data_IF_836719299363
#
_entry.id   IF_836719299363
#
_cell.length_a   1.000
_cell.length_b   1.000
_cell.length_c   1.000
_cell.angle_alpha   90.00
_cell.angle_beta   90.00
_cell.angle_gamma   90.00
#
_symmetry.space_group_name_H-M   'P 1'
#
loop_
_entity.id
_entity.type
_entity.pdbx_description
1 polymer ?
#
# COMPACT_ATOMS: atom_id res chain seq x y z
N UNK A 1 -13.88 13.70 -18.01
CA UNK A 1 -13.81 14.65 -16.89
C UNK A 1 -12.76 15.43 -16.86
N UNK A 2 -13.21 16.94 -16.85
CA UNK A 2 -12.66 18.05 -17.28
C UNK A 2 -12.02 18.35 -16.11
N UNK A 3 -10.95 18.23 -15.49
CA UNK A 3 -10.13 18.60 -13.99
C UNK A 3 -9.68 19.99 -14.48
N UNK A 4 -10.30 21.00 -13.80
CA UNK A 4 -10.68 22.42 -13.47
C UNK A 4 -9.74 22.31 -11.83
N UNK A 5 -8.78 23.99 -11.95
CA UNK A 5 -8.17 24.10 -10.45
C UNK A 5 -9.38 24.19 -9.10
N UNK A 6 -10.71 24.36 -9.49
CA UNK A 6 -11.72 24.31 -8.63
C UNK A 6 -11.99 22.74 -8.09
N UNK A 7 -11.70 21.98 -8.74
CA UNK A 7 -11.60 20.38 -8.54
C UNK A 7 -10.45 20.07 -7.31
N UNK A 8 -9.57 20.46 -6.97
CA UNK A 8 -8.37 20.73 -6.08
C UNK A 8 -8.71 21.28 -5.34
N UNK A 9 -9.27 22.40 -4.93
CA UNK A 9 -9.74 23.48 -3.95
C UNK A 9 -10.01 22.33 -2.70
N UNK A 10 -9.78 22.14 -1.52
CA UNK A 10 -10.00 21.41 -0.30
C UNK A 10 -10.17 22.59 0.83
N UNK A 11 -11.35 22.06 1.72
CA UNK A 11 -10.71 22.66 2.87
C UNK A 11 -10.14 21.61 3.54
N UNK A 12 -9.07 21.11 4.10
CA UNK A 12 -8.36 20.86 4.85
C UNK A 12 -8.78 20.40 6.01
N UNK A 13 -9.49 21.30 6.89
CA UNK A 13 -9.28 21.17 8.28
C UNK A 13 -10.88 20.68 7.95
N UNK A 14 -11.76 20.99 7.45
CA UNK A 14 -13.21 20.08 7.20
C UNK A 14 -12.81 18.57 6.84
N UNK A 15 -12.50 18.40 5.89
CA UNK A 15 -12.03 16.88 5.52
C UNK A 15 -11.75 16.35 6.77
N UNK A 16 -10.58 16.79 7.33
CA UNK A 16 -9.95 15.62 8.47
C UNK A 16 -10.79 15.42 9.76
N UNK A 17 -11.76 16.59 9.95
CA UNK A 17 -12.88 16.50 10.88
C UNK A 17 -13.87 15.33 10.51
N UNK A 18 -14.20 15.25 8.87
CA UNK A 18 -15.11 14.44 8.38
C UNK A 18 -14.59 12.99 8.41
N UNK A 19 -13.69 12.83 7.88
CA UNK A 19 -12.86 11.44 7.78
C UNK A 19 -12.28 11.06 9.26
N UNK A 20 -11.95 11.60 10.59
CA UNK A 20 -11.38 11.24 12.27
C UNK A 20 -12.94 10.86 12.52
N UNK A 21 -14.06 11.58 12.26
CA UNK A 21 -15.39 10.93 12.93
C UNK A 21 -15.73 9.87 11.74
N UNK A 22 -15.47 9.41 10.39
CA UNK A 22 -15.99 7.87 9.72
C UNK A 22 -15.08 7.27 10.92
N UNK A 23 -13.69 7.58 10.79
CA UNK A 23 -12.88 6.06 10.89
C UNK A 23 -13.47 6.17 12.30
N UNK A 24 -13.73 6.84 13.48
CA UNK A 24 -14.33 6.29 14.76
C UNK A 24 -15.45 5.49 14.69
N UNK A 25 -16.45 6.11 13.83
CA UNK A 25 -17.58 5.33 13.78
C UNK A 25 -17.08 4.32 12.90
N UNK A 26 -16.68 3.79 12.09
CA UNK A 26 -16.63 2.80 11.34
C UNK A 26 -15.74 1.61 12.85
N UNK A 27 -15.02 1.92 13.32
CA UNK A 27 -14.04 0.95 13.92
C UNK A 27 -15.66 1.06 15.33
N UNK A 28 -16.34 1.78 15.58
CA UNK A 28 -17.38 1.25 16.51
C UNK A 28 -18.50 0.13 16.14
N UNK A 29 -18.54 0.54 14.96
CA UNK A 29 -19.64 -0.22 14.06
C UNK A 29 -19.22 -1.56 13.39
N UNK A 30 -17.85 -1.99 13.21
CA UNK A 30 -17.41 -2.92 12.81
C UNK A 30 -16.96 -3.76 14.70
N UNK A 31 -17.50 -2.95 15.82
CA UNK A 31 -16.91 -3.70 16.80
C UNK A 31 -14.82 -4.04 17.33
N UNK A 32 -14.19 -3.60 16.79
CA UNK A 32 -13.25 -3.49 16.84
C UNK A 32 -12.53 -2.60 18.07
N UNK A 33 -11.37 -3.52 18.78
CA UNK A 33 -11.18 -2.09 19.46
C UNK A 33 -9.17 -1.48 19.27
N UNK A 34 -8.72 -1.63 17.92
CA UNK A 34 -7.97 -0.91 17.84
C UNK A 34 -8.18 -0.79 16.17
N UNK A 35 -6.86 -0.08 15.50
CA UNK A 35 -6.37 0.10 14.04
C UNK A 35 -5.08 -0.01 13.97
N UNK A 36 -4.82 -1.36 12.70
CA UNK A 36 -3.47 -1.63 12.50
C UNK A 36 -3.24 -0.53 11.21
N UNK A 37 -2.15 -0.14 10.96
CA UNK A 37 -1.70 0.86 9.68
C UNK A 37 -0.47 0.36 9.41
N UNK A 38 -0.57 0.08 8.27
CA UNK A 38 1.06 0.14 7.45
C UNK A 38 1.43 1.44 7.27
N UNK A 39 2.66 1.47 7.92
CA UNK A 39 3.58 3.35 7.10
C UNK A 39 4.99 2.77 6.23
N UNK A 40 4.80 3.23 5.33
CA UNK A 40 6.03 3.27 4.09
C UNK A 40 6.26 4.21 4.18
N UNK A 41 6.28 5.41 4.99
CA UNK A 41 7.00 6.48 4.75
C UNK A 41 6.68 7.76 3.75
N UNK A 42 5.54 7.00 3.05
CA UNK A 42 4.92 8.12 1.97
C UNK A 42 4.20 9.40 2.32
N UNK A 43 3.46 10.24 2.00
CA UNK A 43 2.36 10.92 2.19
C UNK A 43 1.37 9.87 2.62
N UNK A 44 0.86 9.36 2.05
CA UNK A 44 -0.43 9.06 1.70
C UNK A 44 -0.44 7.96 3.12
N UNK A 45 0.24 7.08 3.97
CA UNK A 45 0.34 6.29 4.46
C UNK A 45 0.46 7.13 5.70
N UNK A 46 1.38 7.93 5.73
CA UNK A 46 1.75 9.33 6.73
C UNK A 46 0.21 10.38 6.95
N UNK A 47 -0.03 10.93 6.90
CA UNK A 47 -2.04 11.37 6.05
C UNK A 47 -3.17 10.75 7.34
N UNK A 48 -3.21 9.07 6.38
CA UNK A 48 -3.87 8.39 7.45
C UNK A 48 -3.56 7.76 8.77
N UNK A 49 -2.23 7.98 8.99
CA UNK A 49 -1.86 7.39 9.99
C UNK A 49 -2.34 8.61 10.90
N UNK A 50 -1.78 9.88 11.10
CA UNK A 50 -2.30 11.09 11.55
C UNK A 50 -3.69 11.05 11.85
N UNK A 51 -4.55 10.78 10.68
CA UNK A 51 -5.88 10.81 11.09
C UNK A 51 -6.44 9.87 12.05
N UNK A 52 -6.10 8.51 11.88
CA UNK A 52 -6.34 7.34 13.18
C UNK A 52 -6.06 7.82 14.47
N UNK A 53 -5.04 8.55 14.53
CA UNK A 53 -4.30 8.95 15.68
C UNK A 53 -5.12 10.30 16.58
N UNK A 54 -5.30 10.93 15.94
CA UNK A 54 -6.52 12.20 15.99
C UNK A 54 -7.93 11.44 16.35
N UNK A 55 -8.45 10.29 15.13
CA UNK A 55 -9.78 9.86 15.84
C UNK A 55 -9.96 8.77 16.84
N UNK A 56 -8.87 8.15 17.24
CA UNK A 56 -9.73 7.31 18.15
C UNK A 56 -8.35 7.23 19.49
N UNK A 57 -6.92 7.86 18.90
CA UNK A 57 -5.98 8.55 20.13
C UNK A 57 -4.74 6.98 20.20
N UNK A 58 -3.66 7.68 19.95
CA UNK A 58 -2.39 6.75 20.10
C UNK A 58 -2.42 5.43 20.83
N UNK A 59 -3.00 5.40 21.59
CA UNK A 59 -3.22 4.17 22.53
C UNK A 59 -3.25 2.69 21.78
N UNK A 60 -4.53 2.77 21.12
CA UNK A 60 -5.30 1.89 20.38
C UNK A 60 -4.93 1.75 18.75
N UNK A 61 -3.82 2.66 18.09
CA UNK A 61 -3.45 2.72 16.97
C UNK A 61 -2.03 1.91 17.06
N UNK A 62 -1.80 0.93 16.04
CA UNK A 62 -0.68 0.10 16.14
C UNK A 62 0.23 0.53 14.50
N UNK A 63 0.90 0.85 14.29
CA UNK A 63 1.97 1.38 12.91
C UNK A 63 2.41 -0.35 12.65
N UNK A 64 2.50 -0.62 11.38
CA UNK A 64 3.00 -1.83 10.98
C UNK A 64 4.04 -1.41 9.85
N UNK A 65 5.23 -1.42 10.17
CA UNK A 65 6.68 -1.58 9.10
C UNK A 65 6.79 -2.79 8.12
N UNK A 66 6.68 -2.52 6.84
CA UNK A 66 6.61 -3.89 6.05
C UNK A 66 8.18 -3.89 5.09
N UNK A 67 9.09 -3.49 5.81
CA UNK A 67 10.33 -3.42 4.79
C UNK A 67 10.47 -4.55 3.60
N UNK A 68 11.39 -4.65 2.81
CA UNK A 68 11.42 -5.34 1.56
C UNK A 68 13.20 -5.08 0.81
N UNK A 69 13.46 -6.03 0.52
CA UNK A 69 14.88 -5.76 -0.18
C UNK A 69 14.89 -4.88 -1.25
N UNK A 70 14.11 -4.20 -2.16
CA UNK A 70 14.46 -3.63 -3.30
C UNK A 70 13.58 -2.36 -2.72
N UNK A 71 13.03 -2.18 -1.80
CA UNK A 71 12.55 -1.38 -1.78
C UNK A 71 13.09 -0.21 -1.04
N UNK A 72 12.80 1.24 -1.00
CA UNK A 72 13.49 2.31 -0.74
C UNK A 72 14.01 1.99 0.32
N UNK A 73 15.32 2.53 0.89
CA UNK A 73 16.48 2.17 1.77
C UNK A 73 15.46 3.68 3.11
N UNK A 74 15.04 5.02 2.72
CA UNK A 74 15.34 5.76 3.49
C UNK A 74 13.58 5.47 3.71
N UNK A 75 12.59 4.97 2.94
CA UNK A 75 11.26 4.85 3.38
C UNK A 75 11.34 4.22 4.91
N UNK A 76 11.38 3.46 6.04
CA UNK A 76 11.89 2.82 6.96
C UNK A 76 12.17 3.71 8.29
N UNK A 77 13.12 4.95 7.43
CA UNK A 77 13.63 6.44 8.17
C UNK A 77 12.75 7.01 8.39
N UNK A 78 12.11 7.29 7.78
CA UNK A 78 10.66 8.42 7.67
C UNK A 78 9.35 7.76 8.43
N UNK A 79 9.02 6.00 7.99
CA UNK A 79 8.21 5.71 8.72
C UNK A 79 8.43 5.68 10.17
N UNK A 80 9.58 5.44 11.01
CA UNK A 80 10.21 5.68 12.17
C UNK A 80 9.89 7.03 12.76
N UNK A 81 9.99 8.25 11.72
CA UNK A 81 10.00 9.82 12.53
C UNK A 81 8.73 9.89 12.33
N UNK A 82 7.60 9.40 11.55
CA UNK A 82 6.64 9.67 11.88
C UNK A 82 5.64 9.05 13.31
N UNK A 83 6.03 7.62 13.17
CA UNK A 83 5.42 6.61 14.58
C UNK A 83 5.69 7.36 15.93
N UNK A 84 7.53 8.01 15.66
CA UNK A 84 7.71 8.72 16.68
C UNK A 84 7.25 9.92 17.09
N UNK A 85 6.86 10.60 16.16
CA UNK A 85 6.09 11.69 16.43
C UNK A 85 4.28 11.66 16.78
N UNK A 86 4.27 10.53 16.09
CA UNK A 86 2.54 10.14 16.43
C UNK A 86 2.39 9.13 18.16
N UNK A 87 4.02 9.08 18.52
CA UNK A 87 4.01 8.22 19.76
C UNK A 87 3.81 7.11 20.02
N UNK A 88 2.85 6.14 18.83
CA UNK A 88 2.90 4.85 18.86
C UNK A 88 3.36 3.55 18.12
N UNK A 89 3.05 2.67 18.80
CA UNK A 89 3.59 1.31 18.67
C UNK A 89 3.81 1.02 17.69
N UNK A 90 4.75 0.17 17.32
CA UNK A 90 5.34 -0.07 15.75
C UNK A 90 5.56 -1.78 15.66
N UNK A 91 5.07 -2.49 14.80
CA UNK A 91 5.40 -3.80 14.78
C UNK A 91 6.30 -3.55 13.44
N UNK A 92 7.42 -4.77 12.86
CA UNK A 92 8.36 -4.57 12.14
C UNK A 92 8.52 -6.10 11.26
N UNK A 93 7.93 -6.13 10.20
CA UNK A 93 7.55 -7.55 9.35
C UNK A 93 8.45 -7.50 8.29
N UNK A 94 9.67 -8.41 8.05
CA UNK A 94 10.29 -8.22 7.06
C UNK A 94 9.93 -9.14 6.23
N UNK A 95 9.28 -9.11 4.58
CA UNK A 95 8.37 -9.68 3.96
C UNK A 95 9.70 -9.87 2.57
N UNK A 96 11.19 -9.77 3.43
CA UNK A 96 12.02 -9.96 1.69
C UNK A 96 12.30 -11.47 1.94
N UNK A 97 11.93 -12.44 2.90
CA UNK A 97 12.02 -13.85 3.05
C UNK A 97 11.11 -14.76 1.97
N UNK A 98 9.45 -13.49 2.28
CA UNK A 98 8.10 -14.36 1.26
C UNK A 98 8.36 -13.87 -0.20
N UNK A 99 8.94 -12.69 -0.40
CA UNK A 99 9.09 -12.21 -1.62
C UNK A 99 9.89 -13.14 -2.66
N UNK A 100 11.13 -13.58 -1.82
CA UNK A 100 12.28 -14.48 -1.97
C UNK A 100 11.49 -15.65 -2.72
N UNK A 101 10.90 -16.23 -1.49
CA UNK A 101 10.52 -18.07 -2.13
C UNK A 101 9.08 -18.00 -2.93
N UNK A 102 8.61 -16.83 -3.07
CA UNK A 102 7.37 -16.72 -3.88
C UNK A 102 7.99 -16.21 -5.81
N UNK A 103 9.84 -15.57 -5.65
CA UNK A 103 10.46 -16.00 -6.68
C UNK A 103 10.20 -14.58 -7.71
N UNK A 104 9.37 -14.04 -6.65
CA UNK A 104 9.19 -12.13 -7.27
C UNK A 104 10.61 -11.30 -7.59
N UNK A 105 11.47 -11.71 -6.88
CA UNK A 105 12.49 -10.34 -7.61
C UNK A 105 13.50 -11.11 -8.71
N UNK A 106 13.31 -13.05 -9.20
CA UNK A 106 14.01 -13.81 -9.91
C UNK A 106 12.80 -13.66 -11.39
N UNK A 107 11.73 -12.60 -10.85
CA UNK A 107 10.82 -12.79 -12.20
C UNK A 107 11.35 -12.35 -13.44
N UNK A 108 11.40 -12.90 -15.04
CA UNK A 108 12.40 -12.95 -16.54
C UNK A 108 12.07 -11.56 -17.34
N UNK A 109 10.56 -11.32 -16.40
CA UNK A 109 10.30 -9.54 -17.31
C UNK A 109 11.43 -8.80 -16.55
N UNK A 110 11.54 -8.74 -15.55
CA UNK A 110 13.11 -7.96 -14.78
C UNK A 110 14.26 -7.91 -15.51
N UNK A 111 14.70 -8.86 -16.46
CA UNK A 111 15.44 -8.46 -17.67
C UNK A 111 15.47 -8.37 -18.75
N UNK A 112 14.06 -7.47 -18.72
CA UNK A 112 13.36 -6.95 -20.10
C UNK A 112 14.03 -5.34 -19.74
N UNK A 113 14.97 -4.57 -20.71
CA UNK A 113 15.15 -3.36 -20.60
C UNK A 113 14.19 -2.10 -21.05
N UNK A 114 13.50 -2.81 -22.00
CA UNK A 114 12.69 -1.54 -22.52
C UNK A 114 11.15 -2.08 -22.07
N UNK A 115 10.58 -0.89 -21.44
CA UNK A 115 9.50 -0.79 -20.68
C UNK A 115 8.07 -0.88 -22.13
N UNK A 116 8.43 -0.74 -23.40
CA UNK A 116 7.69 -0.72 -23.75
C UNK A 116 7.49 -2.89 -24.62
N UNK A 117 8.78 -3.12 -24.59
CA UNK A 117 8.58 -4.41 -24.84
C UNK A 117 7.70 -5.51 -23.46
N UNK A 118 8.33 -4.81 -22.42
CA UNK A 118 7.82 -5.71 -21.02
C UNK A 118 6.04 -5.48 -21.02
N UNK A 119 5.51 -4.24 -21.47
CA UNK A 119 4.13 -4.02 -21.68
C UNK A 119 3.44 -4.41 -22.62
N UNK A 120 3.87 -5.11 -24.05
CA UNK A 120 3.72 -5.70 -24.82
C UNK A 120 3.69 -7.21 -24.07
N UNK A 121 4.68 -7.32 -23.55
CA UNK A 121 4.55 -9.33 -23.43
C UNK A 121 3.44 -9.18 -22.04
N UNK A 122 3.52 -8.35 -20.85
CA UNK A 122 2.29 -8.18 -20.20
C UNK A 122 1.01 -7.98 -20.37
N UNK A 123 0.56 -7.06 -21.18
CA UNK A 123 -0.73 -7.28 -22.33
C UNK A 123 -0.61 -8.66 -23.40
N UNK A 124 -0.04 -9.24 -23.41
CA UNK A 124 -0.25 -10.67 -24.71
C UNK A 124 -0.15 -11.98 -23.41
N UNK A 125 0.67 -11.90 -22.41
CA UNK A 125 0.49 -13.27 -21.87
C UNK A 125 0.06 -12.89 -20.28
N UNK A 126 -0.27 -11.70 -19.77
CA UNK A 126 -0.57 -11.59 -18.14
C UNK A 126 -2.07 -10.88 -18.29
N UNK A 127 -2.39 -9.97 -19.91
CA UNK A 127 -4.16 -9.70 -20.07
C UNK A 127 -4.53 -10.22 -21.19
N UNK A 128 -4.33 -11.42 -21.30
CA UNK A 128 -5.15 -11.92 -22.38
C UNK A 128 -6.63 -11.97 -22.35
N UNK A 129 -7.72 -11.66 -21.37
CA UNK A 129 -8.94 -11.88 -21.47
C UNK A 129 -9.34 -9.85 -21.08
N UNK A 130 -8.52 -8.78 -21.13
CA UNK A 130 -9.26 -7.59 -20.62
C UNK A 130 -9.44 -7.78 -19.67
N UNK A 131 -9.34 -8.23 -18.82
CA UNK A 131 -9.81 -8.70 -17.18
C UNK A 131 -9.37 -7.70 -16.40
N UNK A 132 -9.72 -6.79 -15.23
CA UNK A 132 -8.89 -5.90 -14.61
C UNK A 132 -7.99 -6.19 -14.08
N UNK A 133 -6.48 -6.12 -14.12
CA UNK A 133 -5.58 -6.88 -13.72
C UNK A 133 -5.79 -6.98 -11.81
N UNK A 134 -6.13 -5.86 -11.27
CA UNK A 134 -6.07 -5.20 -10.25
C UNK A 134 -6.66 -6.66 -9.19
N UNK A 135 -8.17 -6.36 -10.46
CA UNK A 135 -9.19 -8.42 -9.30
C UNK A 135 -8.41 -9.26 -9.30
N UNK A 136 -7.51 -9.65 -11.10
CA UNK A 136 -6.71 -10.83 -10.73
C UNK A 136 -5.55 -11.05 -9.34
N UNK A 137 -5.31 -10.28 -9.63
CA UNK A 137 -4.37 -10.07 -8.59
C UNK A 137 -4.63 -10.07 -6.87
N UNK A 138 -6.14 -9.71 -6.87
CA UNK A 138 -6.80 -10.03 -5.50
C UNK A 138 -7.61 -11.50 -5.76
N UNK A 139 -7.59 -11.87 -6.47
CA UNK A 139 -8.41 -13.18 -6.93
C UNK A 139 -7.18 -14.77 -6.95
N UNK A 140 -6.12 -14.00 -7.54
CA UNK A 140 -5.41 -14.63 -7.65
C UNK A 140 -5.81 -15.43 -9.05
N UNK A 141 -4.87 -16.46 -9.46
CA UNK A 141 -5.34 -17.50 -10.83
C UNK A 141 -4.80 -18.59 -10.59
N UNK A 142 -4.88 -19.88 -11.45
CA UNK A 142 -5.01 -20.84 -11.20
C UNK A 142 -3.10 -21.58 -12.05
N UNK A 143 -2.20 -20.24 -12.93
CA UNK A 143 -1.60 -20.35 -13.52
C UNK A 143 -0.48 -19.67 -12.35
N UNK A 144 0.24 -20.61 -11.87
CA UNK A 144 1.39 -20.66 -11.41
C UNK A 144 2.65 -19.21 -12.00
N UNK A 145 2.71 -18.97 -13.18
CA UNK A 145 3.50 -17.85 -13.94
C UNK A 145 2.66 -16.71 -13.64
N UNK A 146 1.32 -17.19 -14.28
CA UNK A 146 0.82 -15.04 -13.99
C UNK A 146 0.63 -15.20 -12.41
N UNK A 147 0.92 -15.93 -11.61
CA UNK A 147 0.76 -15.28 -10.44
C UNK A 147 1.79 -14.94 -9.84
N UNK A 148 3.18 -15.33 -10.35
CA UNK A 148 4.57 -14.95 -10.35
C UNK A 148 4.52 -13.32 -11.08
N UNK A 149 4.17 -13.65 -12.36
CA UNK A 149 4.16 -12.13 -12.86
C UNK A 149 3.51 -10.88 -12.62
N UNK A 150 1.91 -11.11 -11.87
CA UNK A 150 1.10 -10.02 -10.87
C UNK A 150 2.17 -9.84 -9.70
N UNK A 151 2.77 -10.89 -9.00
CA UNK A 151 3.22 -10.45 -7.52
C UNK A 151 4.51 -9.48 -8.06
N UNK A 152 5.38 -9.55 -8.86
CA UNK A 152 7.10 -9.25 -9.34
C UNK A 152 6.09 -7.75 -10.10
N UNK A 153 4.99 -7.66 -10.30
CA UNK A 153 4.23 -6.32 -10.66
C UNK A 153 3.75 -5.34 -9.57
N UNK A 154 3.04 -6.06 -8.48
CA UNK A 154 3.01 -5.62 -7.33
C UNK A 154 3.93 -5.30 -6.51
N UNK A 155 4.88 -5.75 -6.44
CA UNK A 155 6.18 -5.83 -5.84
C UNK A 155 7.20 -4.84 -6.07
N UNK A 156 6.72 -4.01 -7.27
CA UNK A 156 8.14 -2.94 -7.75
C UNK A 156 6.98 -1.40 -7.79
#
# INVERSE_FOLDING_TARGET
>A
MNLSNECLRIDAEKFCKTTQKFIKEKMHELRRNGIVIPISGGLDSSVVACLCVNAVGRNIVKGLLIPEKQGNPEAEMYAGILAGFLRIRTERIDISRILKSLGTYRFILNKIPSYRLKAKLVRKYLDPSRENMFLKGIKGTSNKFINRAIASFYTK
#
